data_IF_589311682679
#
_entry.id   IF_589311682679
#
_cell.length_a   1.000
_cell.length_b   1.000
_cell.length_c   1.000
_cell.angle_alpha   90.00
_cell.angle_beta   90.00
_cell.angle_gamma   90.00
#
_symmetry.space_group_name_H-M   'P 1'
#
loop_
_entity.id
_entity.type
_entity.pdbx_description
1 polymer ?
#
# COMPACT_ATOMS: atom_id res chain seq x y z
N UNK A 1 24.23 18.62 2.54
CA UNK A 1 23.03 19.03 1.62
C UNK A 1 22.66 17.71 1.42
N UNK A 2 21.26 17.83 2.19
CA UNK A 2 20.03 16.67 2.00
C UNK A 2 19.38 16.41 0.36
N UNK A 3 19.75 15.83 -0.63
CA UNK A 3 18.71 15.87 -1.87
C UNK A 3 17.80 15.48 -1.39
N UNK A 4 16.94 17.04 -2.06
CA UNK A 4 14.80 16.44 -1.94
C UNK A 4 14.67 15.09 -2.15
N UNK A 5 13.93 14.39 -1.07
CA UNK A 5 13.70 13.52 -1.61
C UNK A 5 12.14 13.27 -2.19
N UNK A 6 12.59 12.53 -3.55
CA UNK A 6 12.23 12.18 -4.85
C UNK A 6 10.84 11.57 -4.60
N UNK A 7 9.72 12.11 -4.20
CA UNK A 7 8.42 11.26 -4.04
C UNK A 7 7.97 10.63 -4.80
N UNK A 8 8.43 9.31 -4.44
CA UNK A 8 7.55 8.49 -5.37
C UNK A 8 6.30 7.76 -5.44
N UNK A 9 5.78 8.74 -6.96
CA UNK A 9 4.07 8.50 -6.71
C UNK A 9 3.43 7.69 -7.56
N UNK A 10 2.84 6.44 -6.54
CA UNK A 10 2.22 5.87 -8.23
C UNK A 10 0.25 5.51 -7.81
N UNK A 11 -0.30 5.30 -8.99
CA UNK A 11 -1.30 5.11 -8.72
C UNK A 11 -1.71 3.90 -9.61
N UNK A 12 -2.69 3.10 -8.04
CA UNK A 12 -3.38 1.65 -8.51
C UNK A 12 -4.76 1.73 -8.79
N UNK A 13 -5.10 0.84 -9.61
CA UNK A 13 -6.75 0.53 -9.20
C UNK A 13 -7.27 -0.02 -8.02
N UNK A 14 -8.65 0.55 -7.18
CA UNK A 14 -8.66 0.06 -5.88
C UNK A 14 -9.70 -1.15 -6.23
N UNK A 15 -8.65 -2.42 -6.93
CA UNK A 15 -9.76 -3.67 -6.60
C UNK A 15 -8.59 -4.18 -6.04
N UNK A 16 -9.11 -5.73 -5.66
CA UNK A 16 -8.43 -6.32 -4.54
C UNK A 16 -7.56 -7.44 -5.11
N UNK A 17 -7.53 -7.23 -6.93
CA UNK A 17 -6.67 -8.08 -7.44
C UNK A 17 -5.38 -6.99 -7.61
N UNK A 18 -5.50 -5.91 -7.56
CA UNK A 18 -4.68 -4.45 -7.15
C UNK A 18 -3.85 -4.91 -5.97
N UNK A 19 -3.95 -5.85 -5.03
CA UNK A 19 -3.25 -5.71 -3.96
C UNK A 19 -1.98 -6.22 -3.24
N UNK A 20 -1.65 -7.18 -3.87
CA UNK A 20 -0.20 -7.51 -4.56
C UNK A 20 0.83 -6.48 -5.13
N UNK A 21 0.48 -6.38 -6.29
CA UNK A 21 0.78 -5.41 -7.34
C UNK A 21 1.38 -3.86 -6.06
N UNK A 22 0.33 -3.82 -5.20
CA UNK A 22 0.46 -2.76 -4.38
C UNK A 22 1.84 -2.83 -3.14
N UNK A 23 1.96 -3.88 -2.86
CA UNK A 23 2.57 -4.58 -1.83
C UNK A 23 3.92 -4.55 -2.20
N UNK A 24 3.75 -5.19 -2.90
CA UNK A 24 5.16 -5.67 -4.14
C UNK A 24 5.80 -4.08 -4.07
N UNK A 25 5.13 -3.41 -4.64
CA UNK A 25 5.86 -1.61 -5.04
C UNK A 25 6.00 -1.04 -3.81
N UNK A 26 5.42 -0.90 -2.89
CA UNK A 26 5.88 -0.32 -1.57
C UNK A 26 6.85 -1.20 -1.23
N UNK A 27 7.19 -2.28 -0.96
CA UNK A 27 8.36 -3.07 -0.41
C UNK A 27 9.14 -3.20 -0.99
N UNK A 28 9.21 -2.41 -2.21
CA UNK A 28 10.51 -2.34 -3.14
C UNK A 28 11.69 -0.96 -2.91
N UNK A 29 10.48 0.06 -2.71
CA UNK A 29 10.77 1.07 -2.08
C UNK A 29 11.42 1.14 -0.66
N UNK A 30 11.44 0.31 -0.16
CA UNK A 30 11.77 -0.09 1.84
C UNK A 30 12.83 -1.01 1.58
N UNK A 31 12.77 -1.86 0.49
CA UNK A 31 14.31 -2.29 0.60
C UNK A 31 15.63 -2.21 1.04
N UNK A 32 16.09 -1.00 0.89
CA UNK A 32 17.10 -0.44 1.27
C UNK A 32 17.09 -0.18 3.01
N UNK A 33 16.01 0.01 3.56
CA UNK A 33 15.55 0.66 4.62
C UNK A 33 16.39 -0.27 5.82
N UNK A 34 16.60 0.32 6.98
CA UNK A 34 17.81 -0.50 8.12
C UNK A 34 16.61 -1.54 9.01
N UNK A 35 15.17 -1.42 8.54
CA UNK A 35 14.07 -2.95 8.95
C UNK A 35 14.97 -4.25 8.40
N UNK A 36 14.82 -4.59 9.87
CA UNK A 36 15.06 -6.69 9.66
C UNK A 36 13.79 -7.14 9.21
N UNK A 37 13.88 -8.14 9.06
CA UNK A 37 13.14 -9.09 8.16
C UNK A 37 11.59 -9.19 9.20
N UNK A 38 11.93 -8.82 10.28
CA UNK A 38 10.85 -9.18 10.98
C UNK A 38 9.73 -8.30 10.94
N UNK A 39 10.84 -6.82 11.19
CA UNK A 39 9.88 -5.46 11.16
C UNK A 39 8.88 -5.24 9.60
N UNK A 40 10.09 -5.98 8.65
CA UNK A 40 9.32 -5.83 7.10
C UNK A 40 8.13 -6.70 7.40
N UNK A 41 7.84 -7.90 7.74
CA UNK A 41 6.97 -8.89 7.74
C UNK A 41 5.29 -7.91 8.29
N UNK A 42 6.16 -7.34 9.54
CA UNK A 42 5.03 -6.50 10.37
C UNK A 42 4.34 -4.94 9.59
N UNK A 43 5.38 -4.51 9.03
CA UNK A 43 4.79 -3.71 7.78
C UNK A 43 3.62 -4.23 6.58
N UNK A 44 4.79 -5.01 6.47
CA UNK A 44 3.52 -5.89 5.05
C UNK A 44 2.12 -6.28 5.25
N UNK A 45 1.92 -6.79 6.48
CA UNK A 45 0.72 -7.36 7.27
C UNK A 45 0.06 -5.78 8.11
N UNK A 46 0.46 -5.05 8.23
CA UNK A 46 -0.18 -4.14 8.61
C UNK A 46 -0.63 -2.79 7.49
N UNK A 47 0.18 -3.12 6.17
CA UNK A 47 -0.35 -2.20 4.67
C UNK A 47 -1.13 -3.09 4.25
N UNK A 48 -1.57 -4.43 3.88
CA UNK A 48 -2.47 -5.58 3.67
C UNK A 48 -3.58 -5.10 4.16
N UNK A 49 -3.77 -5.13 5.67
CA UNK A 49 -4.95 -4.87 6.60
C UNK A 49 -5.43 -3.20 6.18
N UNK A 50 -4.44 -2.41 6.10
CA UNK A 50 -4.63 -0.73 5.33
C UNK A 50 -5.38 -0.60 4.08
N UNK A 51 -4.79 -1.60 3.64
CA UNK A 51 -5.19 -1.62 1.63
C UNK A 51 -6.72 -2.47 1.41
N UNK A 52 -6.84 -3.44 1.95
CA UNK A 52 -8.24 -4.23 2.32
C UNK A 52 -9.56 -3.22 2.80
N UNK A 53 -9.52 -3.00 3.93
CA UNK A 53 -9.80 -1.74 4.17
C UNK A 53 -10.36 -0.83 3.36
N UNK A 54 -9.23 -0.11 2.44
CA UNK A 54 -9.24 0.87 1.49
C UNK A 54 -10.25 0.32 0.37
N UNK A 55 -9.97 -0.77 -0.13
CA UNK A 55 -10.52 -1.40 -1.15
C UNK A 55 -11.86 -1.92 -0.87
N UNK A 56 -11.89 -2.68 0.28
CA UNK A 56 -13.37 -2.68 0.84
C UNK A 56 -14.16 -1.48 0.93
N UNK A 57 -13.90 -0.75 1.37
CA UNK A 57 -14.89 0.88 2.05
C UNK A 57 -15.10 1.73 1.32
N UNK A 58 -13.52 2.20 0.63
CA UNK A 58 -13.85 3.48 0.48
C UNK A 58 -14.12 3.43 -1.11
N UNK A 59 -14.63 2.50 -1.39
CA UNK A 59 -14.91 2.23 -3.22
C UNK A 59 -16.07 1.41 -2.87
N UNK A 60 -17.08 1.56 -2.04
CA UNK A 60 -18.45 0.76 -1.83
C UNK A 60 -19.05 1.44 -3.00
N UNK A 61 -19.14 0.70 -4.12
CA UNK A 61 -20.36 0.93 -5.30
C UNK A 61 -21.50 1.25 -4.99
N UNK A 62 -21.79 2.64 -5.04
CA UNK A 62 -23.09 3.67 -5.42
C UNK A 62 -24.05 2.09 -6.16
N UNK A 63 -25.31 1.72 -5.07
CA UNK A 63 -26.12 1.95 -5.01
C UNK A 63 -26.71 2.43 -3.92
N UNK A 64 -27.22 3.61 -3.25
CA UNK A 64 -28.13 3.94 -2.11
C UNK A 64 -29.20 4.37 -2.27
N UNK A 65 -30.12 3.50 -2.65
CA UNK A 65 -31.32 3.84 -2.77
C UNK A 65 -31.86 4.91 -0.91
N UNK A 66 -32.17 5.73 -0.94
CA UNK A 66 -33.15 6.54 -0.08
C UNK A 66 -34.71 6.79 -0.81
#
# INVERSE_FOLDING_TARGET
>A
MTEPIQSANSTFSANISSLRPILAWIISQIEESPFDQAELRRIEVALEEALVNIIHYAYLDQEGEI
#
